data_IF_873831164645
#
_entry.id   IF_873831164645
#
_cell.length_a   1.000
_cell.length_b   1.000
_cell.length_c   1.000
_cell.angle_alpha   90.00
_cell.angle_beta   90.00
_cell.angle_gamma   90.00
#
_symmetry.space_group_name_H-M   'P 1'
#
loop_
_entity.id
_entity.type
_entity.pdbx_description
1 polymer ?
#
# COMPACT_ATOMS: atom_id res chain seq x y z
N UNK A 1 -11.83 11.25 -38.80
CA UNK A 1 -10.87 10.61 -37.40
C UNK A 1 -11.88 11.04 -36.16
N UNK A 2 -12.28 10.14 -35.73
CA UNK A 2 -12.90 10.04 -33.89
C UNK A 2 -11.72 10.50 -33.26
N UNK A 3 -12.50 11.34 -32.31
CA UNK A 3 -11.47 12.31 -31.22
C UNK A 3 -10.81 11.47 -30.52
N UNK A 4 -9.47 11.24 -30.23
CA UNK A 4 -9.01 10.78 -28.98
C UNK A 4 -9.17 11.37 -27.76
N UNK A 5 -10.19 10.56 -26.81
CA UNK A 5 -10.16 10.76 -25.56
C UNK A 5 -9.03 10.33 -24.52
N UNK A 6 -8.62 11.69 -23.64
CA UNK A 6 -7.79 10.92 -22.73
C UNK A 6 -8.15 9.55 -21.89
N UNK A 7 -8.93 9.34 -21.67
CA UNK A 7 -9.75 8.29 -21.05
C UNK A 7 -9.85 6.40 -22.10
N UNK A 8 -9.58 7.17 -23.45
CA UNK A 8 -9.06 5.75 -23.96
C UNK A 8 -7.37 5.37 -24.10
N UNK A 9 -6.61 6.40 -23.68
CA UNK A 9 -5.18 6.31 -23.85
C UNK A 9 -4.63 5.39 -22.53
N UNK A 10 -5.52 5.53 -21.14
CA UNK A 10 -5.18 4.81 -19.63
C UNK A 10 -6.04 4.24 -19.20
N UNK A 11 -5.15 3.08 -18.83
CA UNK A 11 -6.15 1.62 -18.16
C UNK A 11 -5.39 1.59 -16.94
N UNK A 12 -6.32 1.80 -16.14
CA UNK A 12 -6.64 2.23 -14.54
C UNK A 12 -6.07 0.95 -13.99
N UNK A 13 -6.55 -0.61 -14.23
CA UNK A 13 -6.33 -1.49 -14.18
C UNK A 13 -5.00 -2.04 -13.26
N UNK A 14 -4.13 -1.66 -13.66
CA UNK A 14 -2.84 -2.17 -13.24
C UNK A 14 -2.56 -1.05 -11.73
N UNK A 15 -2.83 -0.03 -11.81
CA UNK A 15 -2.66 1.06 -10.74
C UNK A 15 -3.20 0.22 -9.65
N UNK A 16 -4.09 0.18 -10.04
CA UNK A 16 -5.26 -0.47 -8.81
C UNK A 16 -4.70 -1.61 -7.93
N UNK A 17 -4.12 -2.86 -8.97
CA UNK A 17 -3.47 -4.16 -8.78
C UNK A 17 -2.23 -3.52 -8.14
N UNK A 18 -1.59 -2.55 -8.20
CA UNK A 18 -0.47 -2.74 -7.56
C UNK A 18 -0.66 -1.82 -6.02
N UNK A 19 -1.68 -1.06 -6.09
CA UNK A 19 -2.07 -0.76 -4.81
C UNK A 19 -2.88 -2.02 -3.78
N UNK A 20 -3.27 -2.94 -4.37
CA UNK A 20 -4.19 -4.00 -3.31
C UNK A 20 -2.87 -5.28 -2.99
N UNK A 21 -2.06 -5.16 -4.06
CA UNK A 21 -1.08 -5.78 -4.08
C UNK A 21 0.45 -5.56 -2.89
N UNK A 22 0.31 -4.33 -2.72
CA UNK A 22 0.80 -3.73 -1.80
C UNK A 22 0.53 -3.22 -0.30
N UNK A 23 -1.07 -3.31 -0.31
CA UNK A 23 -1.24 -3.19 1.14
C UNK A 23 -2.17 -4.57 1.84
N UNK A 24 -2.33 -5.70 0.46
CA UNK A 24 -2.88 -7.17 1.12
C UNK A 24 -1.65 -8.21 1.47
N UNK A 25 -0.20 -7.73 1.01
CA UNK A 25 0.41 -8.54 1.63
C UNK A 25 2.28 -8.32 1.60
N UNK A 26 2.54 -6.69 1.37
CA UNK A 26 3.74 -6.03 1.78
C UNK A 26 4.28 -6.22 3.44
N UNK A 27 5.41 -6.80 3.44
CA UNK A 27 5.99 -6.72 4.73
C UNK A 27 5.98 -5.99 5.60
N UNK A 28 5.25 -4.54 4.83
CA UNK A 28 5.09 -3.54 5.93
C UNK A 28 3.77 -3.01 6.08
N UNK A 29 2.77 -3.85 5.42
CA UNK A 29 1.96 -3.87 5.79
C UNK A 29 1.30 -4.92 6.62
N UNK A 30 1.71 -4.24 8.28
CA UNK A 30 1.22 -5.47 9.19
C UNK A 30 0.04 -5.28 10.05
N UNK A 31 -0.17 -6.31 10.67
CA UNK A 31 -1.24 -6.68 11.61
C UNK A 31 -1.35 -5.66 12.66
N UNK A 32 -2.17 -4.63 12.78
CA UNK A 32 -2.35 -3.37 13.99
C UNK A 32 -1.61 -4.39 15.72
N UNK A 33 -1.37 -3.86 16.19
CA UNK A 33 -1.15 -4.54 17.90
C UNK A 33 -1.95 -3.48 18.45
N UNK A 34 -3.11 -3.91 18.76
CA UNK A 34 -4.49 -3.27 19.75
C UNK A 34 -4.93 -3.93 20.68
N UNK A 35 -3.80 -4.82 21.88
CA UNK A 35 -4.08 -5.16 23.07
C UNK A 35 -4.08 -4.10 23.94
N UNK A 36 -3.32 -2.76 23.48
CA UNK A 36 -3.66 -1.54 25.17
C UNK A 36 -2.91 0.16 23.83
N UNK A 37 -3.68 1.04 24.11
CA UNK A 37 -3.26 1.93 23.57
C UNK A 37 -1.77 2.41 23.19
N UNK A 38 -0.79 2.34 24.31
CA UNK A 38 0.01 2.16 24.65
C UNK A 38 0.76 1.33 23.05
N UNK A 39 0.77 0.27 23.52
CA UNK A 39 0.87 -0.97 22.34
C UNK A 39 0.57 -0.58 20.62
N UNK A 40 -0.51 -0.10 20.76
CA UNK A 40 -0.74 0.87 19.14
C UNK A 40 -0.46 2.39 19.24
N UNK A 41 0.61 3.02 19.91
CA UNK A 41 1.37 4.22 19.59
C UNK A 41 2.45 3.63 19.27
N UNK A 42 3.11 2.49 20.24
CA UNK A 42 4.58 2.31 19.77
C UNK A 42 4.29 1.47 18.51
N UNK A 43 3.81 0.51 17.92
CA UNK A 43 3.56 0.03 17.11
C UNK A 43 4.06 0.93 15.78
N UNK A 44 2.82 2.00 15.76
CA UNK A 44 3.36 3.13 14.82
C UNK A 44 4.09 4.11 14.87
N UNK A 45 5.05 4.21 15.65
CA UNK A 45 6.35 4.67 15.90
C UNK A 45 7.60 3.93 15.62
N UNK A 46 7.03 2.41 15.54
CA UNK A 46 8.56 1.70 15.28
C UNK A 46 8.83 2.08 13.81
N UNK A 47 10.34 2.08 13.56
CA UNK A 47 11.33 2.33 12.23
C UNK A 47 11.56 0.31 12.03
N UNK A 48 11.80 0.20 11.25
CA UNK A 48 11.85 -0.98 10.30
C UNK A 48 13.24 -0.90 9.58
N UNK A 49 13.86 -1.59 9.42
CA UNK A 49 15.35 -1.97 8.38
C UNK A 49 14.93 -3.29 7.98
N UNK A 50 13.88 -3.89 8.08
CA UNK A 50 13.51 -5.15 7.51
C UNK A 50 12.24 -4.90 6.12
N UNK A 51 12.65 -5.16 5.22
CA UNK A 51 11.86 -4.95 3.63
C UNK A 51 12.26 -5.28 2.50
N UNK A 52 11.54 -5.17 1.84
CA UNK A 52 12.45 -4.71 0.26
C UNK A 52 13.13 -3.67 -0.08
N UNK A 53 14.63 -3.89 -0.32
CA UNK A 53 15.71 -3.11 0.05
C UNK A 53 16.32 -2.23 0.80
N UNK A 54 16.28 -2.85 1.97
CA UNK A 54 16.62 -2.71 3.38
C UNK A 54 17.62 -3.78 3.42
#
# INVERSE_FOLDING_TARGET
VEAITPHTLINIRPVVAAIKEFFGTSQLSQFMDQNNPLSGLTHKRRLSALGPGG
#
